data_IF_995691686748
#
_entry.id   IF_995691686748
#
_cell.length_a   1.000
_cell.length_b   1.000
_cell.length_c   1.000
_cell.angle_alpha   90.00
_cell.angle_beta   90.00
_cell.angle_gamma   90.00
#
_symmetry.space_group_name_H-M   'P 1'
#
loop_
_entity.id
_entity.type
_entity.pdbx_description
1 polymer ?
#
# COMPACT_ATOMS: atom_id res chain seq x y z
N UNK A 1 -35.59 -33.58 19.44
CA UNK A 1 -34.16 -34.38 20.49
C UNK A 1 -32.96 -34.30 19.69
N UNK A 2 -31.86 -34.25 20.28
CA UNK A 2 -30.39 -34.44 19.48
C UNK A 2 -30.32 -33.64 18.08
N UNK A 3 -29.79 -32.72 17.94
CA UNK A 3 -27.77 -32.27 18.14
C UNK A 3 -27.56 -33.40 16.71
N UNK A 4 -26.58 -32.29 15.78
CA UNK A 4 -25.85 -31.23 16.08
C UNK A 4 -24.25 -32.08 16.22
N UNK A 5 -24.11 -31.08 15.03
CA UNK A 5 -22.11 -31.28 14.80
C UNK A 5 -21.75 -30.48 13.29
N UNK A 6 -21.65 -29.00 13.74
CA UNK A 6 -21.38 -27.97 12.87
C UNK A 6 -19.55 -28.68 12.20
N UNK A 7 -19.37 -28.01 11.16
CA UNK A 7 -18.08 -27.74 10.45
C UNK A 7 -17.44 -26.59 10.87
N UNK A 8 -16.89 -26.84 12.01
CA UNK A 8 -15.47 -25.68 12.19
C UNK A 8 -15.26 -24.81 11.02
N UNK A 9 -15.54 -23.46 10.69
CA UNK A 9 -14.67 -22.72 10.24
C UNK A 9 -13.08 -22.25 11.20
N UNK A 10 -12.61 -22.73 9.91
CA UNK A 10 -11.12 -22.27 9.85
C UNK A 10 -11.13 -20.83 10.08
N UNK A 11 -10.85 -20.14 10.68
CA UNK A 11 -10.43 -19.02 10.58
C UNK A 11 -8.90 -18.18 10.32
N UNK A 12 -8.70 -18.15 9.30
CA UNK A 12 -7.87 -17.78 9.16
C UNK A 12 -7.15 -16.17 9.35
N UNK A 13 -6.96 -16.35 10.84
CA UNK A 13 -6.53 -14.63 11.32
C UNK A 13 -4.98 -14.66 10.65
N UNK A 14 -5.16 -13.62 9.51
CA UNK A 14 -3.66 -12.90 9.27
C UNK A 14 -3.98 -11.76 10.09
N UNK A 15 -3.08 -11.76 11.54
CA UNK A 15 -2.18 -11.17 12.01
C UNK A 15 -1.57 -10.03 11.69
N UNK A 16 -1.60 -9.05 10.88
CA UNK A 16 -0.79 -8.05 10.38
C UNK A 16 0.29 -7.70 11.37
N UNK A 17 1.80 -8.06 11.50
CA UNK A 17 2.77 -8.10 12.11
C UNK A 17 2.78 -6.27 12.14
N UNK A 18 1.95 -5.42 13.08
CA UNK A 18 2.67 -4.25 13.02
C UNK A 18 3.41 -4.28 13.44
N UNK A 19 5.13 -4.07 13.65
CA UNK A 19 6.24 -4.07 13.88
C UNK A 19 6.47 -2.40 14.21
N UNK A 20 5.89 -2.13 15.73
CA UNK A 20 6.30 -0.69 16.54
C UNK A 20 6.73 -1.34 17.95
N UNK A 21 8.02 -1.67 17.66
CA UNK A 21 8.54 -0.80 18.50
C UNK A 21 8.32 0.13 19.43
N UNK A 22 7.46 1.28 19.65
CA UNK A 22 7.65 2.49 20.52
C UNK A 22 6.70 2.09 21.70
N UNK A 23 7.49 2.34 22.58
CA UNK A 23 7.07 2.33 24.16
C UNK A 23 5.72 2.59 24.78
N UNK A 24 5.08 1.61 25.42
CA UNK A 24 3.84 1.63 26.04
C UNK A 24 4.08 2.50 27.48
N UNK A 25 3.12 3.91 27.41
CA UNK A 25 3.06 4.41 28.25
C UNK A 25 1.96 3.39 29.35
N UNK A 26 1.62 3.02 30.42
CA UNK A 26 0.59 1.97 30.85
C UNK A 26 -0.27 3.25 31.13
N UNK A 27 -1.63 3.02 30.60
CA UNK A 27 -3.16 3.58 30.57
C UNK A 27 -3.98 3.89 29.81
N UNK A 28 -3.41 4.15 28.77
CA UNK A 28 -4.48 4.38 27.32
C UNK A 28 -4.58 3.16 26.38
N UNK A 29 -6.20 2.72 26.21
CA UNK A 29 -6.16 2.02 24.95
C UNK A 29 -5.43 2.54 23.92
N UNK A 30 -4.59 1.11 23.57
CA UNK A 30 -4.41 1.71 22.01
C UNK A 30 -5.29 2.10 21.07
N UNK A 31 -5.31 2.91 20.40
CA UNK A 31 -6.22 3.65 19.58
C UNK A 31 -6.06 2.49 18.47
N UNK A 32 -6.77 1.81 17.71
CA UNK A 32 -6.82 0.63 16.51
C UNK A 32 -7.40 2.00 15.82
N UNK A 33 -6.33 2.49 14.57
CA UNK A 33 -6.96 3.13 13.33
C UNK A 33 -7.54 2.24 12.57
N UNK A 34 -7.92 1.14 12.76
CA UNK A 34 -8.31 0.59 11.48
C UNK A 34 -9.95 0.15 11.39
N UNK A 35 -9.91 0.07 13.22
CA UNK A 35 -11.63 -0.17 12.99
C UNK A 35 -12.35 1.41 13.59
N UNK A 36 -13.34 1.71 12.58
CA UNK A 36 -13.49 3.06 12.46
C UNK A 36 -14.88 2.85 11.20
N UNK A 37 -15.13 4.48 10.96
CA UNK A 37 -16.24 4.28 9.95
C UNK A 37 -16.50 5.76 8.98
N UNK A 38 -16.35 5.31 7.51
CA UNK A 38 -16.51 6.96 6.85
C UNK A 38 -17.36 7.74 7.32
N UNK A 39 -16.82 9.16 7.67
CA UNK A 39 -17.66 10.28 7.45
C UNK A 39 -17.49 11.42 6.28
N UNK A 40 -18.34 11.96 6.33
CA UNK A 40 -18.22 13.02 5.49
C UNK A 40 -17.58 14.29 6.27
N UNK A 41 -16.89 15.00 5.47
CA UNK A 41 -16.08 16.04 5.64
C UNK A 41 -15.81 17.16 5.08
N UNK A 42 -16.41 18.38 4.92
CA UNK A 42 -16.75 19.68 4.62
C UNK A 42 -14.98 19.98 3.92
N UNK A 43 -13.96 19.61 5.04
CA UNK A 43 -12.21 19.89 4.69
C UNK A 43 -11.81 19.06 3.88
N UNK A 44 -12.54 18.29 3.38
CA UNK A 44 -12.04 17.18 2.05
C UNK A 44 -12.17 17.75 0.40
N UNK A 45 -11.57 17.22 -0.49
CA UNK A 45 -10.21 16.73 -0.51
C UNK A 45 -9.41 17.25 0.02
N UNK A 46 -8.03 16.77 0.54
CA UNK A 46 -7.04 17.63 0.78
C UNK A 46 -5.81 18.10 -0.24
N UNK A 47 -6.77 17.94 -1.57
CA UNK A 47 -5.88 19.02 -2.44
C UNK A 47 -6.97 18.13 -3.96
N UNK A 48 -6.86 19.33 -4.78
CA UNK A 48 -7.49 19.60 -5.90
C UNK A 48 -6.82 18.69 -6.72
N UNK A 49 -7.09 17.33 -7.32
CA UNK A 49 -6.58 16.54 -8.65
C UNK A 49 -6.06 17.10 -9.51
N UNK A 50 -7.16 18.30 -10.16
CA UNK A 50 -6.71 19.16 -11.50
C UNK A 50 -6.00 19.83 -11.59
N UNK A 51 -5.08 20.41 -10.26
CA UNK A 51 -3.75 21.40 -10.04
C UNK A 51 -2.80 20.47 -9.69
N UNK A 52 -2.95 19.27 -9.10
CA UNK A 52 -1.75 19.08 -8.96
C UNK A 52 -0.78 18.05 -10.21
N UNK A 53 0.58 18.59 -10.70
CA UNK A 53 1.23 17.65 -11.40
C UNK A 53 1.28 16.63 -11.79
N UNK A 54 1.32 15.87 -10.81
CA UNK A 54 1.93 14.41 -10.26
C UNK A 54 0.67 13.34 -10.44
N UNK A 55 -0.74 14.10 -10.40
CA UNK A 55 -1.64 13.06 -10.89
C UNK A 55 -1.38 12.53 -12.53
N UNK A 56 -1.63 10.82 -11.84
CA UNK A 56 -1.38 10.34 -13.36
C UNK A 56 -2.63 10.57 -13.96
N UNK A 57 -2.62 9.88 -15.38
CA UNK A 57 -3.52 10.41 -16.54
C UNK A 57 -5.02 9.26 -16.19
N UNK A 58 -4.34 8.00 -15.27
CA UNK A 58 -5.32 6.78 -15.53
C UNK A 58 -6.19 6.90 -14.04
N UNK A 59 -5.36 7.94 -13.38
CA UNK A 59 -6.21 8.57 -12.00
C UNK A 59 -6.74 9.45 -11.77
N UNK A 60 -7.10 10.77 -13.00
CA UNK A 60 -7.56 11.99 -12.67
C UNK A 60 -9.25 11.35 -13.48
N UNK A 61 -9.41 10.97 -12.41
CA UNK A 61 -11.28 10.80 -12.89
C UNK A 61 -12.33 12.21 -13.42
N UNK A 62 -12.01 13.25 -12.53
CA UNK A 62 -12.75 14.14 -13.01
C UNK A 62 -12.44 14.77 -14.38
N UNK A 63 -10.74 14.78 -14.77
CA UNK A 63 -10.25 15.33 -15.82
C UNK A 63 -10.71 14.82 -17.07
N UNK A 64 -11.49 12.98 -16.81
CA UNK A 64 -11.86 12.11 -17.59
C UNK A 64 -13.40 12.17 -17.59
N UNK A 65 -13.96 12.65 -16.85
CA UNK A 65 -15.41 12.90 -17.29
C UNK A 65 -16.19 12.39 -16.03
N UNK A 66 -15.78 12.22 -14.79
CA UNK A 66 -16.63 11.88 -13.61
C UNK A 66 -17.04 13.28 -13.41
N UNK A 67 -18.60 13.55 -13.10
CA UNK A 67 -19.07 14.18 -12.32
C UNK A 67 -19.46 14.41 -11.14
N UNK A 68 -19.77 12.94 -10.29
CA UNK A 68 -20.28 13.12 -8.83
C UNK A 68 -18.69 13.40 -8.06
N UNK A 69 -18.93 14.31 -7.14
CA UNK A 69 -17.88 14.70 -6.93
C UNK A 69 -17.50 14.18 -4.62
N UNK A 70 -19.22 13.37 -4.36
CA UNK A 70 -19.14 13.32 -3.24
C UNK A 70 -18.35 12.13 -2.66
N UNK A 71 -17.86 11.29 -3.51
CA UNK A 71 -16.55 10.58 -3.10
C UNK A 71 -15.59 10.98 -2.70
N UNK A 72 -15.15 12.24 -3.20
CA UNK A 72 -13.92 12.99 -2.46
C UNK A 72 -14.10 13.78 -1.16
N UNK A 73 -15.35 13.51 -0.40
CA UNK A 73 -15.70 13.98 0.90
C UNK A 73 -15.43 13.19 1.80
N UNK A 74 -15.14 12.02 1.51
CA UNK A 74 -15.07 11.20 2.60
C UNK A 74 -14.05 11.26 3.71
N UNK A 75 -14.04 11.18 5.00
CA UNK A 75 -12.93 10.67 5.46
C UNK A 75 -12.91 9.02 6.62
N UNK A 76 -11.83 8.77 6.80
CA UNK A 76 -11.84 7.94 7.73
C UNK A 76 -11.77 8.37 9.14
N UNK A 77 -12.92 8.08 9.74
CA UNK A 77 -12.73 8.16 11.42
C UNK A 77 -12.64 6.85 12.50
N UNK A 78 -11.44 6.85 12.86
CA UNK A 78 -11.03 5.41 14.30
C UNK A 78 -12.52 5.92 15.22
N UNK A 79 -12.69 4.48 15.59
CA UNK A 79 -14.10 4.43 16.68
C UNK A 79 -13.26 5.12 18.11
N UNK A 80 -12.21 4.71 18.11
CA UNK A 80 -12.18 5.41 19.63
C UNK A 80 -10.64 6.44 19.63
N UNK A 81 -10.46 6.68 18.69
CA UNK A 81 -10.10 8.43 18.71
C UNK A 81 -10.31 9.02 17.39
N UNK A 82 -9.48 10.26 17.94
CA UNK A 82 -10.07 11.36 16.63
C UNK A 82 -8.36 11.40 15.90
N UNK A 83 -8.02 11.45 14.42
CA UNK A 83 -7.31 11.64 13.50
C UNK A 83 -6.34 13.01 13.97
N UNK A 84 -5.88 13.44 14.03
CA UNK A 84 -5.13 14.95 13.81
C UNK A 84 -5.38 15.54 12.34
N UNK A 85 -5.94 16.70 11.84
CA UNK A 85 -5.61 17.12 10.99
C UNK A 85 -4.34 17.07 10.15
N UNK A 86 -4.22 16.81 8.54
CA UNK A 86 -3.27 17.01 7.85
C UNK A 86 -2.87 18.16 7.76
N UNK A 87 -1.32 18.13 8.11
CA UNK A 87 -0.29 19.13 7.82
C UNK A 87 0.79 18.85 6.94
N UNK A 88 0.50 18.78 5.79
CA UNK A 88 1.73 18.76 4.69
C UNK A 88 2.87 19.29 5.35
N UNK A 89 2.89 20.52 5.69
CA UNK A 89 4.14 21.52 6.01
C UNK A 89 5.07 21.16 6.98
N UNK A 90 3.71 20.66 8.14
CA UNK A 90 4.53 20.09 9.34
C UNK A 90 5.30 18.62 8.70
N UNK A 91 4.67 17.44 8.25
CA UNK A 91 4.96 16.60 7.81
C UNK A 91 6.62 16.63 6.90
N UNK A 92 6.47 17.82 5.95
CA UNK A 92 7.91 18.09 5.04
C UNK A 92 8.58 18.46 6.18
N UNK A 93 8.39 18.87 7.24
CA UNK A 93 9.15 19.53 8.18
C UNK A 93 9.82 18.64 9.20
N UNK A 94 8.73 17.68 9.21
CA UNK A 94 9.71 16.78 10.14
C UNK A 94 10.60 15.58 9.58
N UNK A 95 9.78 15.30 7.86
CA UNK A 95 10.52 14.43 7.15
C UNK A 95 11.68 15.53 6.16
N UNK A 96 12.64 16.47 7.06
CA UNK A 96 13.48 17.17 6.24
C UNK A 96 14.81 16.70 6.11
N UNK A 97 15.35 16.70 5.15
CA UNK A 97 16.34 15.37 4.80
C UNK A 97 16.22 13.99 5.07
N UNK A 98 15.02 13.75 4.42
CA UNK A 98 14.57 12.07 4.64
C UNK A 98 14.79 11.66 3.35
N UNK A 99 14.71 10.37 2.95
CA UNK A 99 13.95 9.88 1.93
C UNK A 99 12.53 8.66 2.02
N UNK A 100 11.79 9.34 1.64
CA UNK A 100 10.31 8.54 1.71
C UNK A 100 10.04 7.27 0.71
N UNK A 101 10.24 6.01 0.67
CA UNK A 101 10.05 5.14 -0.85
C UNK A 101 9.30 3.97 -0.24
N UNK A 102 8.02 4.33 -1.82
CA UNK A 102 7.16 3.42 -1.76
C UNK A 102 7.72 2.17 -2.66
N UNK A 103 7.64 1.42 -1.90
CA UNK A 103 8.12 -0.68 -2.45
C UNK A 103 6.38 -1.11 -2.91
N UNK A 104 6.71 -1.61 -4.40
CA UNK A 104 5.43 -1.84 -4.19
C UNK A 104 4.80 -2.28 -5.61
N UNK A 105 3.65 -3.14 -6.06
CA UNK A 105 2.78 -2.85 -7.05
C UNK A 105 2.33 -1.75 -7.60
N UNK A 106 1.54 -1.32 -8.47
CA UNK A 106 0.74 -0.46 -8.93
C UNK A 106 0.05 0.37 -7.96
N UNK A 107 -0.44 -0.48 -6.77
CA UNK A 107 -1.30 0.62 -5.91
C UNK A 107 0.16 1.19 -5.02
N UNK A 108 1.06 0.76 -4.92
CA UNK A 108 1.88 1.63 -4.32
C UNK A 108 2.45 3.08 -5.05
N UNK A 109 1.48 2.80 -6.59
CA UNK A 109 2.19 4.09 -7.29
C UNK A 109 1.07 4.86 -7.14
N UNK A 110 -0.08 4.42 -7.01
CA UNK A 110 -1.54 5.68 -6.68
C UNK A 110 -1.07 6.06 -5.31
N UNK A 111 -0.75 5.31 -4.11
CA UNK A 111 -0.19 5.78 -3.18
C UNK A 111 1.02 7.16 -3.17
N UNK A 112 1.91 6.99 -3.60
CA UNK A 112 3.09 7.69 -3.67
C UNK A 112 2.19 8.80 -4.84
N UNK A 113 1.82 8.57 -5.76
CA UNK A 113 0.70 9.90 -6.58
C UNK A 113 0.34 10.56 -5.38
N UNK A 114 -0.43 10.08 -4.95
CA UNK A 114 -1.39 11.03 -3.83
C UNK A 114 -0.62 11.50 -2.32
N UNK A 115 0.42 11.35 -2.56
CA UNK A 115 1.24 11.94 -1.34
C UNK A 115 2.20 13.16 -2.12
N UNK A 116 2.38 12.84 -2.88
CA UNK A 116 3.35 13.97 -4.39
C UNK A 116 2.17 14.97 -4.02
N UNK A 117 0.63 14.91 -4.00
CA UNK A 117 -0.32 15.87 -4.16
C UNK A 117 -0.66 16.40 -3.07
N UNK A 118 -0.58 15.94 -1.78
CA UNK A 118 -0.56 16.10 -1.13
C UNK A 118 0.16 17.28 -0.26
N UNK A 119 1.39 16.84 -0.82
CA UNK A 119 2.88 17.69 -0.20
C UNK A 119 2.86 18.79 -1.09
N UNK A 120 2.35 19.05 -2.29
CA UNK A 120 2.33 19.78 -3.13
C UNK A 120 1.31 21.03 -3.04
N UNK A 121 0.07 20.81 -2.57
CA UNK A 121 -1.27 21.70 -2.14
C UNK A 121 -0.57 22.02 -0.71
N UNK A 122 -0.25 21.33 -0.19
CA UNK A 122 0.65 22.23 1.24
C UNK A 122 1.60 23.38 1.18
N UNK A 123 2.60 23.02 -0.23
CA UNK A 123 3.79 24.20 -0.65
C UNK A 123 3.87 23.84 -2.18
N UNK A 124 2.70 25.03 -2.82
CA UNK A 124 2.40 25.11 -3.98
C UNK A 124 3.92 25.86 -4.85
N UNK A 125 4.65 26.56 -4.07
CA UNK A 125 5.57 27.45 -4.46
C UNK A 125 7.26 26.86 -3.64
N UNK A 126 7.12 25.39 -3.68
CA UNK A 126 7.99 24.77 -3.49
C UNK A 126 9.11 24.68 -4.36
N UNK A 127 10.47 25.20 -4.54
CA UNK A 127 11.04 24.03 -5.44
C UNK A 127 11.25 22.93 -5.54
N UNK A 128 10.93 22.22 -6.58
CA UNK A 128 10.79 20.57 -7.10
C UNK A 128 11.71 20.43 -8.42
N UNK A 129 12.63 19.32 -7.82
CA UNK A 129 13.29 18.34 -8.98
C UNK A 129 13.14 17.02 -9.23
N UNK A 130 12.60 16.80 -10.21
CA UNK A 130 12.33 15.85 -10.79
C UNK A 130 13.76 14.41 -11.04
N UNK A 131 13.66 13.27 -10.46
CA UNK A 131 15.15 12.62 -10.65
C UNK A 131 14.54 10.82 -11.38
N UNK A 132 15.33 10.30 -11.94
CA UNK A 132 14.58 9.09 -12.41
C UNK A 132 14.98 7.93 -10.75
N UNK A 133 14.90 8.69 -10.00
CA UNK A 133 14.88 8.44 -8.58
C UNK A 133 13.63 8.35 -7.36
N UNK A 134 12.90 9.49 -8.43
CA UNK A 134 11.64 10.35 -7.55
C UNK A 134 11.51 11.86 -7.33
N UNK A 135 10.73 12.83 -6.89
CA UNK A 135 10.23 13.85 -6.43
C UNK A 135 11.64 14.32 -5.26
N UNK A 136 12.06 15.41 -5.55
CA UNK A 136 13.03 16.16 -4.52
C UNK A 136 12.02 17.21 -4.05
N UNK A 137 11.47 17.62 -2.71
CA UNK A 137 11.17 18.92 -2.23
C UNK A 137 12.52 19.34 -2.06
N UNK A 138 12.84 20.36 -3.15
CA UNK A 138 13.95 20.89 -2.53
C UNK A 138 14.33 21.98 -0.88
N UNK A 139 13.39 22.55 -0.93
CA UNK A 139 13.13 23.64 0.53
C UNK A 139 12.81 22.60 1.60
N UNK A 140 12.60 21.26 1.61
CA UNK A 140 12.68 20.22 2.88
C UNK A 140 13.77 19.34 2.76
N UNK A 141 14.95 19.23 1.74
CA UNK A 141 15.77 18.11 1.10
C UNK A 141 14.99 16.70 1.26
N UNK A 142 13.38 16.74 0.77
CA UNK A 142 13.22 15.95 1.17
C UNK A 142 13.07 14.70 -0.25
N UNK A 143 13.09 13.49 -0.57
CA UNK A 143 12.70 13.01 -1.70
C UNK A 143 11.53 11.99 -1.19
N UNK A 144 10.50 12.16 -2.01
CA UNK A 144 9.56 10.97 -2.23
C UNK A 144 10.08 10.17 -3.41
N UNK A 145 10.36 8.83 -3.22
CA UNK A 145 9.81 7.62 -4.56
C UNK A 145 9.13 6.29 -4.55
N UNK A 146 9.23 6.34 -5.88
CA UNK A 146 8.42 4.95 -5.83
C UNK A 146 9.38 3.90 -6.53
N UNK A 147 9.36 2.24 -6.02
CA UNK A 147 10.14 1.39 -6.72
C UNK A 147 8.85 0.16 -6.69
N UNK A 148 9.19 0.17 -8.14
CA UNK A 148 8.23 -1.29 -8.66
C UNK A 148 8.81 -2.44 -8.02
N UNK A 149 7.88 -2.83 -7.54
CA UNK A 149 8.44 -4.90 -7.05
C UNK A 149 6.83 -5.54 -6.77
N UNK A 150 6.53 -5.75 -7.66
CA UNK A 150 5.36 -6.47 -7.61
C UNK A 150 5.07 -7.76 -6.66
N UNK A 151 6.08 -8.37 -6.51
CA UNK A 151 5.85 -9.20 -5.35
C UNK A 151 6.97 -9.52 -4.33
N UNK A 152 7.59 -8.42 -4.04
CA UNK A 152 9.03 -7.96 -3.34
C UNK A 152 10.16 -8.99 -3.49
N UNK A 153 9.57 -10.28 -3.99
CA UNK A 153 10.33 -10.88 -4.06
C UNK A 153 11.03 -11.36 -5.86
N UNK A 154 12.34 -11.82 -5.95
CA UNK A 154 12.68 -11.90 -7.37
C UNK A 154 11.63 -12.81 -8.07
N UNK A 155 11.55 -12.38 -9.69
CA UNK A 155 11.32 -13.29 -11.19
C UNK A 155 12.70 -12.93 -11.60
N UNK A 156 13.22 -14.55 -11.99
CA UNK A 156 14.48 -14.42 -12.74
C UNK A 156 14.08 -15.12 -14.06
N UNK A 157 14.89 -15.23 -15.00
CA UNK A 157 15.17 -15.49 -15.82
C UNK A 157 16.01 -16.90 -16.07
N UNK A 158 15.97 -18.23 -16.20
CA UNK A 158 16.22 -19.37 -15.85
C UNK A 158 16.33 -20.24 -17.27
N UNK A 159 17.25 -21.12 -17.17
CA UNK A 159 16.95 -22.37 -18.87
C UNK A 159 15.95 -22.81 -19.09
N UNK A 160 15.01 -22.85 -17.61
CA UNK A 160 13.84 -23.53 -17.58
C UNK A 160 12.93 -22.49 -18.19
N UNK A 161 12.79 -20.88 -17.90
CA UNK A 161 11.82 -20.43 -18.14
C UNK A 161 12.58 -19.22 -16.69
N UNK A 162 11.28 -18.18 -17.01
CA UNK A 162 10.96 -17.21 -15.91
C UNK A 162 10.92 -17.89 -14.52
N UNK A 163 11.62 -17.82 -13.50
CA UNK A 163 10.95 -18.21 -12.56
C UNK A 163 10.72 -17.59 -11.26
N UNK A 164 9.88 -17.49 -10.32
CA UNK A 164 9.27 -16.59 -9.37
C UNK A 164 10.45 -17.04 -8.06
N UNK A 165 11.32 -16.72 -7.34
CA UNK A 165 11.92 -17.15 -6.07
C UNK A 165 11.59 -16.56 -4.76
N UNK A 166 10.53 -17.44 -4.08
CA UNK A 166 10.18 -16.95 -3.27
C UNK A 166 11.42 -16.81 -2.05
N UNK A 167 12.08 -17.06 -2.31
CA UNK A 167 13.39 -16.73 -0.67
C UNK A 167 14.54 -16.03 -1.57
N UNK A 168 14.18 -15.00 -2.44
CA UNK A 168 15.23 -14.01 -3.22
C UNK A 168 14.67 -12.83 -3.03
N UNK A 169 15.44 -12.03 -2.36
CA UNK A 169 15.25 -10.55 -2.65
C UNK A 169 16.09 -9.80 -3.02
N UNK A 170 16.95 -9.54 -4.40
CA UNK A 170 17.57 -9.01 -4.99
C UNK A 170 17.81 -7.66 -4.78
N UNK A 171 16.68 -7.02 -5.15
CA UNK A 171 16.45 -5.20 -5.09
C UNK A 171 16.69 -4.58 -3.20
N UNK A 172 16.66 -5.31 -2.38
CA UNK A 172 16.68 -5.33 -1.15
C UNK A 172 17.75 -3.80 -0.84
N UNK A 173 18.99 -4.11 -1.49
CA UNK A 173 19.42 -2.69 -0.63
C UNK A 173 19.62 -1.39 -1.10
N UNK A 174 18.83 -1.32 -2.56
CA UNK A 174 17.86 -0.52 -2.86
C UNK A 174 17.80 0.39 -1.91
N UNK A 175 16.56 -0.39 -1.46
CA UNK A 175 15.30 0.03 -0.59
C UNK A 175 15.95 0.77 1.27
N UNK A 176 17.48 -0.01 1.07
CA UNK A 176 18.27 0.67 2.68
C UNK A 176 18.85 2.37 2.52
N UNK A 177 18.10 2.87 1.31
CA UNK A 177 18.61 4.05 0.97
C UNK A 177 17.73 4.69 1.19
N UNK A 178 16.43 4.40 2.18
CA UNK A 178 15.59 5.18 2.45
C UNK A 178 15.49 4.81 3.87
N UNK A 179 15.12 6.51 4.12
CA UNK A 179 14.76 6.15 6.43
C UNK A 179 13.17 5.85 6.07
N UNK A 180 12.35 6.26 5.55
CA UNK A 180 10.92 5.57 5.31
C UNK A 180 10.39 4.82 4.43
N UNK A 181 10.17 3.73 4.44
CA UNK A 181 9.42 2.71 3.55
C UNK A 181 7.90 2.04 3.82
N UNK A 182 7.55 2.16 2.63
CA UNK A 182 6.13 1.79 2.26
C UNK A 182 5.95 0.68 1.62
N UNK A 183 5.66 -0.68 2.34
CA UNK A 183 6.08 -1.80 1.19
C UNK A 183 4.26 -1.94 1.02
N UNK A 184 3.88 -2.78 -0.02
CA UNK A 184 2.62 -3.42 -0.57
C UNK A 184 3.24 -4.18 -1.33
N UNK A 185 1.96 -5.67 -1.50
CA UNK A 185 2.16 -6.21 -2.20
C UNK A 185 0.99 -7.25 -2.32
N UNK A 186 -0.04 -7.18 -3.14
CA UNK A 186 -0.83 -8.49 -3.64
C UNK A 186 -2.07 -8.33 -4.61
N UNK A 187 -1.78 -7.52 -5.19
CA UNK A 187 -3.00 -6.67 -6.54
C UNK A 187 -2.15 -8.00 -8.32
N UNK A 188 -1.36 -7.99 -7.75
CA UNK A 188 -1.09 -9.04 -9.33
C UNK A 188 -0.63 -10.38 -8.69
N UNK A 189 -0.60 -11.06 -7.74
CA UNK A 189 -0.61 -12.57 -7.13
C UNK A 189 -1.62 -13.25 -7.94
N UNK A 190 -2.93 -13.03 -7.63
CA UNK A 190 -3.92 -13.62 -8.58
C UNK A 190 -3.85 -14.18 -9.93
N UNK A 191 -3.02 -13.10 -10.73
CA UNK A 191 -2.45 -13.80 -12.02
C UNK A 191 -2.45 -15.15 -12.71
N UNK A 192 -3.51 -15.12 -13.73
CA UNK A 192 -3.20 -16.68 -14.14
C UNK A 192 -3.17 -16.45 -15.94
N UNK A 193 -2.64 -17.66 -16.64
CA UNK A 193 -2.88 -17.68 -17.98
C UNK A 193 -1.55 -16.63 -18.77
N UNK A 194 -1.78 -16.16 -19.71
CA UNK A 194 -0.88 -15.23 -20.41
C UNK A 194 -0.60 -13.80 -19.79
N UNK A 195 -1.26 -13.67 -18.45
CA UNK A 195 -0.58 -12.26 -17.81
C UNK A 195 0.03 -12.54 -16.47
N UNK A 196 0.58 -14.33 -16.16
CA UNK A 196 1.53 -14.56 -15.73
C UNK A 196 2.58 -13.81 -15.73
N UNK A 197 3.77 -13.63 -14.98
CA UNK A 197 4.64 -13.14 -15.01
C UNK A 197 6.16 -14.09 -15.04
N UNK A 198 5.51 -15.52 -14.86
CA UNK A 198 6.32 -16.26 -14.22
C UNK A 198 5.95 -17.58 -15.07
N UNK A 199 6.63 -18.65 -15.09
CA UNK A 199 6.82 -20.38 -15.68
C UNK A 199 7.12 -21.05 -14.58
N UNK A 200 7.41 -20.73 -13.67
CA UNK A 200 7.81 -21.79 -12.49
C UNK A 200 7.97 -21.14 -11.04
N UNK A 201 7.78 -21.68 -10.04
CA UNK A 201 7.66 -21.16 -8.90
C UNK A 201 8.88 -22.08 -8.02
N UNK A 202 9.83 -21.29 -7.32
CA UNK A 202 10.62 -21.82 -6.84
C UNK A 202 11.29 -21.47 -4.78
N UNK A 203 10.98 -22.37 -4.15
CA UNK A 203 11.03 -22.45 -2.61
C UNK A 203 12.40 -23.36 -2.25
N UNK A 204 13.18 -22.56 -2.04
CA UNK A 204 14.92 -23.40 -2.05
C UNK A 204 15.46 -23.85 -2.99
N UNK A 205 15.39 -25.58 -3.03
CA UNK A 205 15.92 -25.88 -4.37
C UNK A 205 14.60 -26.66 -5.20
N UNK A 206 13.45 -26.66 -4.24
CA UNK A 206 12.49 -27.41 -4.93
C UNK A 206 11.88 -26.38 -5.92
N UNK A 207 11.42 -26.50 -7.52
CA UNK A 207 10.94 -25.74 -8.42
C UNK A 207 9.70 -26.41 -8.78
N UNK A 208 8.45 -25.60 -8.75
CA UNK A 208 6.73 -25.98 -8.74
C UNK A 208 6.70 -25.81 -10.34
N UNK A 209 5.71 -26.29 -11.03
CA UNK A 209 4.82 -25.83 -12.13
C UNK A 209 3.87 -24.65 -11.65
N UNK A 210 3.29 -24.83 -10.50
CA UNK A 210 1.94 -24.25 -9.92
C UNK A 210 2.07 -24.73 -8.49
N UNK A 211 1.80 -23.65 -7.51
CA UNK A 211 1.44 -23.29 -6.45
C UNK A 211 0.06 -22.33 -5.92
N UNK A 212 -0.08 -23.06 -4.90
CA UNK A 212 -1.60 -22.13 -4.37
C UNK A 212 -0.75 -20.45 -3.96
N UNK A 213 -1.61 -19.46 -4.83
CA UNK A 213 -1.13 -18.28 -4.52
C UNK A 213 -1.22 -17.52 -3.14
N UNK A 214 -2.34 -18.09 -2.19
CA UNK A 214 -1.86 -17.64 -1.30
C UNK A 214 -0.66 -18.16 -0.07
N UNK A 215 -0.49 -19.64 -0.63
CA UNK A 215 0.94 -19.89 -0.09
C UNK A 215 2.09 -19.53 -0.66
N UNK A 216 1.97 -19.47 -2.25
CA UNK A 216 3.37 -18.19 -2.32
C UNK A 216 3.30 -17.44 -1.98
N UNK A 217 2.61 -16.49 -1.84
CA UNK A 217 2.35 -15.03 -1.24
C UNK A 217 2.76 -15.37 0.50
N UNK A 218 2.57 -15.88 1.33
CA UNK A 218 2.63 -15.77 2.95
C UNK A 218 4.48 -16.41 2.52
N UNK A 219 4.74 -17.23 2.03
CA UNK A 219 6.25 -17.70 1.81
C UNK A 219 7.02 -16.43 1.24
N UNK A 220 7.04 -15.72 0.36
CA UNK A 220 7.36 -14.45 -0.01
C UNK A 220 7.43 -13.42 0.80
N UNK A 221 6.09 -13.43 1.48
CA UNK A 221 6.19 -12.34 2.52
C UNK A 221 6.64 -12.74 3.96
N UNK A 222 7.27 -14.19 4.42
CA UNK A 222 8.35 -14.07 4.96
C UNK A 222 9.65 -14.12 4.77
N UNK A 223 9.75 -13.95 3.67
CA UNK A 223 11.14 -14.01 3.29
C UNK A 223 11.33 -11.98 3.11
N UNK A 224 10.67 -11.63 2.74
CA UNK A 224 10.27 -9.81 3.01
C UNK A 224 10.55 -9.68 4.68
N UNK A 225 9.78 -10.23 5.12
CA UNK A 225 9.97 -9.95 6.92
C UNK A 225 11.05 -10.39 7.76
N UNK A 226 11.56 -11.46 6.68
CA UNK A 226 12.83 -12.05 7.57
C UNK A 226 14.32 -10.74 7.34
N UNK A 227 13.97 -10.31 5.85
CA UNK A 227 14.74 -9.12 5.19
C UNK A 227 14.92 -7.76 5.93
N UNK A 228 13.96 -7.50 6.44
CA UNK A 228 13.42 -6.09 6.80
C UNK A 228 13.48 -6.96 8.43
N UNK A 229 13.75 -7.57 8.90
CA UNK A 229 14.30 -8.00 10.29
C UNK A 229 16.18 -8.12 10.83
N UNK A 230 16.02 -8.20 9.85
CA UNK A 230 17.64 -8.56 9.53
C UNK A 230 18.68 -7.18 9.13
N UNK A 231 17.53 -5.95 8.49
CA UNK A 231 18.32 -5.11 7.57
C UNK A 231 18.22 -3.93 8.10
N UNK A 232 17.03 -3.61 9.06
CA UNK A 232 16.59 -2.10 9.29
C UNK A 232 16.53 -1.78 10.50
N UNK A 233 17.12 -1.10 11.02
CA UNK A 233 16.93 -0.23 12.33
C UNK A 233 16.01 0.30 12.57
N UNK A 234 15.08 -0.44 13.70
CA UNK A 234 14.23 0.92 13.58
C UNK A 234 13.94 1.89 14.38
N UNK A 235 15.08 2.20 14.82
CA UNK A 235 15.52 3.61 15.85
C UNK A 235 15.65 5.02 14.90
N UNK A 236 16.47 4.27 13.42
CA UNK A 236 17.01 4.79 11.95
C UNK A 236 15.59 4.82 10.94
N UNK A 237 15.39 4.06 10.68
CA UNK A 237 14.19 3.88 9.74
C UNK A 237 13.05 3.68 10.10
N UNK A 238 11.67 3.82 9.53
CA UNK A 238 10.08 3.66 9.97
C UNK A 238 9.19 2.52 8.97
N UNK A 239 9.22 1.21 8.88
CA UNK A 239 8.63 0.85 8.26
C UNK A 239 7.15 0.47 8.07
N UNK A 240 6.31 0.58 7.04
CA UNK A 240 4.57 0.23 6.86
C UNK A 240 4.50 -0.62 6.04
N UNK A 241 3.54 -1.14 5.99
CA UNK A 241 2.98 -2.31 5.06
C UNK A 241 1.85 -1.91 4.98
N UNK A 242 1.43 -1.65 3.59
CA UNK A 242 0.11 -1.49 3.12
C UNK A 242 -0.82 -2.67 3.03
N UNK A 243 -1.94 -2.81 3.61
CA UNK A 243 -2.89 -4.18 3.72
C UNK A 243 -3.30 -4.33 1.95
N UNK A 244 -3.85 -5.50 1.82
CA UNK A 244 -4.16 -5.70 0.71
C UNK A 244 -5.78 -4.93 0.29
N UNK A 245 -5.53 -4.12 -0.80
CA UNK A 245 -6.61 -3.00 -1.70
C UNK A 245 -7.51 -3.79 -1.77
N UNK A 246 -8.75 -4.00 -1.97
CA UNK A 246 -10.11 -4.79 -2.44
C UNK A 246 -10.19 -4.31 -3.57
N UNK A 247 -10.49 -5.29 -4.37
CA UNK A 247 -11.24 -4.79 -5.88
C UNK A 247 -12.63 -5.05 -5.67
N UNK A 248 -13.23 -4.21 -6.53
CA UNK A 248 -14.95 -4.14 -6.81
C UNK A 248 -15.52 -4.07 -7.92
N UNK A 249 -15.55 -5.61 -8.55
CA UNK A 249 -15.45 -5.94 -9.63
C UNK A 249 -17.44 -6.27 -10.52
N UNK A 250 -18.32 -6.54 -8.91
CA UNK A 250 -19.22 -7.28 -8.87
C UNK A 250 -20.19 -6.82 -7.76
N UNK A 251 -21.27 -5.77 -8.54
CA UNK A 251 -22.19 -4.92 -7.53
C UNK A 251 -23.04 -5.97 -6.51
N UNK A 252 -23.23 -6.95 -7.17
CA UNK A 252 -23.73 -7.75 -6.39
C UNK A 252 -23.23 -8.48 -5.21
N UNK A 253 -22.03 -8.01 -4.43
CA UNK A 253 -21.27 -8.21 -3.59
C UNK A 253 -21.88 -7.46 -2.49
N UNK A 254 -22.38 -6.18 -2.89
CA UNK A 254 -22.91 -5.29 -2.07
C UNK A 254 -24.56 -5.15 -2.60
N UNK A 255 -24.97 -6.10 -2.88
CA UNK A 255 -26.83 -5.43 -3.07
C UNK A 255 -27.04 -5.11 -4.30
N UNK A 256 -26.31 -4.77 -5.17
CA UNK A 256 -26.19 -3.31 -6.31
C UNK A 256 -26.36 -4.23 -7.67
N UNK A 257 -26.94 -5.06 -8.28
CA UNK A 257 -26.62 -5.77 -9.09
C UNK A 257 -26.24 -5.08 -10.75
N UNK A 258 -26.99 -3.79 -10.44
CA UNK A 258 -26.52 -2.74 -11.87
C UNK A 258 -25.66 -1.94 -11.61
N UNK A 259 -24.80 -1.96 -10.69
CA UNK A 259 -23.49 -1.16 -10.36
C UNK A 259 -22.12 -2.55 -11.01
N UNK A 260 -21.53 -1.60 -11.79
CA UNK A 260 -20.33 -1.98 -12.53
C UNK A 260 -19.15 -1.45 -12.26
N UNK A 261 -19.67 -0.16 -11.69
CA UNK A 261 -18.84 1.05 -11.50
C UNK A 261 -19.06 2.16 -10.79
N UNK A 262 -20.38 2.06 -9.79
CA UNK A 262 -21.20 3.52 -8.89
C UNK A 262 -21.46 2.98 -8.01
N UNK A 263 -20.17 3.12 -7.01
CA UNK A 263 -20.35 3.27 -5.53
C UNK A 263 -20.13 4.45 -5.28
N UNK A 264 -21.34 5.75 -4.85
CA UNK A 264 -20.92 6.78 -4.44
C UNK A 264 -21.24 7.09 -2.90
N UNK A 265 -21.33 5.90 -2.29
CA UNK A 265 -21.08 6.03 -0.85
C UNK A 265 -20.20 4.43 -0.14
N UNK A 266 -19.74 4.68 0.52
CA UNK A 266 -18.65 3.61 1.51
C UNK A 266 -20.60 2.49 1.90
N UNK A 267 -20.26 1.85 2.17
CA UNK A 267 -20.99 0.56 2.77
C UNK A 267 -20.60 1.04 4.24
N UNK A 268 -21.63 0.79 5.29
CA UNK A 268 -21.37 0.73 6.59
C UNK A 268 -20.73 -0.04 7.24
#
# INVERSE_FOLDING_TARGET
MGSGRGLGRAALALMVVVVTCAGRLPGREACDLFSGMWVVDEAYPLYDSHTCPFVRKEFDCLKYGRMDMEYLRYRWKPSRCELPEFNGRDLMARLRGKKVMFVGDSLSLNMYDSLLCMLHAAAPHASISLSDVGVLFEDYNLTVSYYLSHYLVDIVTEKIGRVLKLDSLHDGDTWLTADVLIFNTWHWWPRSGPTQPWDYIQEGDETFKEMDRTSAFSKALSTWAKWVRLNIDPSKKKVFYQGISPSHYHGDEWENPLSRVVMVKPNH
#
